data_IF_822383224284
#
_entry.id   IF_822383224284
#
_cell.length_a   1.000
_cell.length_b   1.000
_cell.length_c   1.000
_cell.angle_alpha   90.00
_cell.angle_beta   90.00
_cell.angle_gamma   90.00
#
_symmetry.space_group_name_H-M   'P 1'
#
loop_
_entity.id
_entity.type
_entity.pdbx_description
1 polymer ?
#
# COMPACT_ATOMS: atom_id res chain seq x y z
N UNK A 1 -7.28 -14.01 -8.80
CA UNK A 1 -5.57 -14.09 -8.66
C UNK A 1 -5.15 -15.28 -9.51
N UNK A 2 -5.46 -16.54 -9.97
CA UNK A 2 -5.31 -17.61 -10.87
C UNK A 2 -5.40 -17.20 -11.84
N UNK A 3 -6.43 -16.08 -12.47
CA UNK A 3 -6.56 -15.65 -13.59
C UNK A 3 -5.51 -14.42 -13.99
N UNK A 4 -5.21 -14.14 -13.02
CA UNK A 4 -3.84 -13.24 -13.13
C UNK A 4 -2.80 -14.03 -13.44
N UNK A 5 -2.27 -14.87 -12.55
CA UNK A 5 -0.94 -16.06 -12.96
C UNK A 5 -1.26 -16.96 -13.76
N UNK A 6 -2.14 -17.24 -14.45
CA UNK A 6 -2.48 -17.77 -15.98
C UNK A 6 -2.39 -16.91 -17.02
N UNK A 7 -2.55 -14.95 -16.91
CA UNK A 7 -2.54 -13.88 -17.97
C UNK A 7 -1.36 -13.81 -18.11
N UNK A 8 -0.48 -13.28 -17.07
CA UNK A 8 0.98 -12.57 -16.55
C UNK A 8 1.80 -13.38 -17.37
N UNK A 9 3.17 -12.68 -17.83
CA UNK A 9 4.41 -13.89 -17.86
C UNK A 9 5.08 -12.98 -16.83
N UNK A 10 5.85 -14.28 -15.97
CA UNK A 10 6.93 -13.92 -14.78
C UNK A 10 8.17 -13.42 -15.39
N UNK A 11 8.84 -12.58 -15.09
CA UNK A 11 9.86 -12.19 -15.81
C UNK A 11 10.99 -12.37 -14.70
N UNK A 12 11.10 -13.05 -13.43
CA UNK A 12 11.83 -13.55 -12.29
C UNK A 12 12.43 -12.62 -11.59
N UNK A 13 11.90 -10.83 -11.94
CA UNK A 13 12.48 -10.13 -11.17
C UNK A 13 11.64 -9.15 -10.50
N UNK A 14 10.69 -9.78 -10.02
CA UNK A 14 8.94 -9.20 -9.17
C UNK A 14 8.30 -8.62 -10.21
N UNK A 15 8.54 -8.23 -11.54
CA UNK A 15 7.52 -7.81 -12.55
C UNK A 15 6.98 -8.45 -13.46
N UNK A 16 5.94 -8.57 -13.69
CA UNK A 16 5.25 -9.32 -14.97
C UNK A 16 4.50 -8.34 -15.82
N UNK A 17 3.90 -9.12 -17.23
CA UNK A 17 4.30 -8.37 -18.26
C UNK A 17 2.75 -9.02 -19.04
N UNK A 18 1.85 -8.52 -19.57
CA UNK A 18 0.97 -8.45 -20.65
C UNK A 18 0.85 -7.39 -21.54
N UNK A 19 0.47 -8.01 -22.92
CA UNK A 19 0.44 -7.00 -23.97
C UNK A 19 1.70 -5.61 -24.02
N UNK A 20 2.98 -5.76 -23.64
CA UNK A 20 3.82 -5.11 -23.60
C UNK A 20 3.99 -3.83 -22.65
N UNK A 21 3.22 -4.23 -21.20
CA UNK A 21 2.93 -3.67 -20.15
C UNK A 21 3.57 -4.15 -18.99
N UNK A 22 4.05 -3.20 -18.53
CA UNK A 22 5.00 -4.05 -16.75
C UNK A 22 4.30 -3.85 -16.18
N UNK A 23 3.82 -5.03 -15.17
CA UNK A 23 3.01 -4.85 -13.73
C UNK A 23 3.78 -5.05 -12.32
N UNK A 24 3.71 -4.53 -11.61
CA UNK A 24 3.46 -4.85 -9.82
C UNK A 24 2.76 -5.48 -9.57
N UNK A 25 3.10 -6.48 -8.74
CA UNK A 25 1.75 -7.09 -7.74
C UNK A 25 1.87 -6.14 -6.43
N UNK A 26 0.48 -5.45 -7.14
CA UNK A 26 -0.37 -4.29 -5.42
C UNK A 26 -1.61 -4.67 -5.57
N UNK A 27 -1.99 -4.50 -4.47
CA UNK A 27 -3.40 -4.45 -3.72
C UNK A 27 -3.45 -3.32 -2.57
N UNK A 28 -4.76 -2.51 -2.44
CA UNK A 28 -4.89 -1.57 -1.59
C UNK A 28 -5.91 -2.44 -0.42
N UNK A 29 -5.61 -2.09 0.84
CA UNK A 29 -6.07 -2.93 2.19
C UNK A 29 -6.94 -1.81 3.12
N UNK A 30 -8.07 -1.98 3.16
CA UNK A 30 -8.57 -0.78 4.37
C UNK A 30 -8.66 -1.55 5.93
N UNK A 31 -7.30 -0.91 6.65
CA UNK A 31 -7.55 -1.18 8.24
C UNK A 31 -8.53 -0.20 8.60
N UNK A 32 -9.33 -0.95 9.50
CA UNK A 32 -10.61 -0.34 10.46
C UNK A 32 -10.59 -0.82 11.88
N UNK A 33 -10.12 -0.25 12.72
CA UNK A 33 -9.89 -0.59 13.85
C UNK A 33 -10.36 0.30 14.75
N UNK A 34 -9.91 -0.15 16.58
CA UNK A 34 -10.62 1.04 17.37
C UNK A 34 -8.74 0.39 17.99
N UNK A 35 -8.50 1.72 19.02
CA UNK A 35 -7.55 1.62 19.63
C UNK A 35 -7.67 3.05 20.61
N UNK A 36 -7.83 2.44 21.78
CA UNK A 36 -8.18 3.03 23.16
C UNK A 36 -8.91 4.18 23.01
N UNK A 37 -10.37 3.30 22.62
CA UNK A 37 -11.43 4.00 22.41
C UNK A 37 -11.43 5.08 21.01
N UNK A 38 -10.91 5.36 20.28
CA UNK A 38 -10.95 6.18 18.49
C UNK A 38 -10.98 5.14 18.19
N UNK A 39 -11.68 4.93 16.73
CA UNK A 39 -11.81 4.29 16.04
C UNK A 39 -10.44 4.75 14.53
N UNK A 40 -10.20 3.90 14.11
CA UNK A 40 -9.20 4.81 12.73
C UNK A 40 -9.38 3.88 12.04
N UNK A 41 -9.38 4.37 10.69
CA UNK A 41 -9.41 4.02 9.29
C UNK A 41 -8.45 4.29 8.48
N UNK A 42 -7.64 2.89 7.99
CA UNK A 42 -6.09 3.41 7.09
C UNK A 42 -6.18 2.63 5.51
N UNK A 43 -5.78 3.27 4.83
CA UNK A 43 -5.53 2.50 3.58
C UNK A 43 -3.95 2.46 3.54
N UNK A 44 -3.99 0.97 2.95
CA UNK A 44 -2.37 0.74 2.76
C UNK A 44 -2.67 -0.06 1.32
N UNK A 45 -1.47 0.86 0.51
CA UNK A 45 -1.10 -0.22 -0.33
C UNK A 45 -0.03 -0.64 -0.39
N UNK A 46 -0.20 -2.50 -0.41
CA UNK A 46 1.07 -3.23 -0.59
C UNK A 46 1.34 -3.76 -1.64
N UNK A 47 2.72 -4.02 -1.74
CA UNK A 47 3.43 -3.97 -3.54
C UNK A 47 4.20 -5.85 -2.63
N UNK A 48 4.07 -6.74 -3.55
CA UNK A 48 4.76 -7.76 -3.05
C UNK A 48 5.43 -8.29 -4.87
N UNK A 49 6.71 -8.83 -4.39
CA UNK A 49 7.52 -9.02 -5.60
C UNK A 49 7.35 -10.84 -5.86
N UNK A 50 6.08 -11.49 -5.88
CA UNK A 50 6.01 -12.48 -6.25
C UNK A 50 4.68 -13.13 -5.65
N UNK A 51 3.88 -13.98 -6.72
CA UNK A 51 2.51 -14.58 -6.12
C UNK A 51 3.38 -15.22 -5.16
N UNK A 52 4.11 -16.38 -4.74
CA UNK A 52 4.23 -16.66 -3.35
C UNK A 52 4.17 -15.97 -2.52
N UNK A 53 4.42 -15.01 -2.48
CA UNK A 53 4.17 -13.66 -1.08
C UNK A 53 3.04 -13.49 -0.90
N UNK A 54 2.16 -13.01 -2.14
CA UNK A 54 0.45 -13.02 -2.26
C UNK A 54 0.00 -14.06 -1.70
N UNK A 55 -0.11 -15.50 -2.03
CA UNK A 55 -1.01 -16.43 -1.65
C UNK A 55 -0.60 -16.50 0.09
N UNK A 56 0.55 -16.03 0.44
CA UNK A 56 1.15 -16.58 1.30
C UNK A 56 0.18 -15.06 2.63
N UNK A 57 0.41 -13.89 1.98
CA UNK A 57 -0.06 -12.80 2.79
C UNK A 57 -1.92 -12.99 2.69
N UNK A 58 -2.10 -13.62 1.21
CA UNK A 58 -4.52 -14.09 1.40
C UNK A 58 -4.43 -15.18 2.20
N UNK A 59 -3.68 -15.86 2.76
CA UNK A 59 -3.67 -16.99 3.74
C UNK A 59 -3.74 -16.52 5.17
N UNK A 60 -2.67 -15.58 5.59
CA UNK A 60 -2.50 -14.82 7.05
C UNK A 60 -3.65 -14.28 7.11
N UNK A 61 -4.42 -13.47 6.37
CA UNK A 61 -5.16 -12.19 6.42
C UNK A 61 -6.33 -13.33 6.59
N UNK A 62 -6.86 -14.17 5.88
CA UNK A 62 -7.86 -15.31 5.67
C UNK A 62 -8.10 -15.90 6.91
N UNK A 63 -6.94 -16.35 7.44
CA UNK A 63 -6.83 -17.30 9.25
C UNK A 63 -7.14 -15.84 9.73
N UNK A 64 -7.29 -15.05 9.64
CA UNK A 64 -7.79 -13.63 10.81
C UNK A 64 -8.77 -13.03 10.26
N UNK A 65 -10.02 -13.88 9.60
CA UNK A 65 -10.94 -13.19 9.24
C UNK A 65 -11.16 -12.11 8.25
N UNK A 66 -9.79 -12.13 7.57
CA UNK A 66 -10.31 -11.20 6.74
C UNK A 66 -11.22 -11.71 5.17
N UNK A 67 -12.35 -11.01 5.20
CA UNK A 67 -13.28 -11.06 4.04
C UNK A 67 -12.27 -10.39 2.31
N UNK A 68 -11.67 -11.47 2.10
CA UNK A 68 -10.45 -11.22 0.29
C UNK A 68 -11.33 -10.77 -0.51
N UNK A 69 -12.38 -11.85 -0.55
CA UNK A 69 -13.52 -11.47 -1.89
C UNK A 69 -14.81 -10.73 -2.05
N UNK A 70 -14.49 -9.38 -0.97
CA UNK A 70 -15.46 -8.61 -1.24
C UNK A 70 -14.86 -7.30 -1.59
N UNK A 71 -15.53 -7.11 -2.99
CA UNK A 71 -15.10 -5.16 -3.18
C UNK A 71 -13.41 -5.35 -3.39
N UNK A 72 -12.82 -4.95 -4.82
CA UNK A 72 -11.71 -5.08 -5.19
C UNK A 72 -10.64 -4.51 -3.99
N UNK A 73 -11.04 -3.96 -2.80
CA UNK A 73 -10.52 -3.17 -1.64
C UNK A 73 -10.61 -4.36 -0.36
N UNK A 74 -9.93 -5.08 0.33
CA UNK A 74 -10.44 -5.99 1.19
C UNK A 74 -10.59 -4.79 2.75
N UNK A 75 -11.69 -4.88 3.40
CA UNK A 75 -11.72 -4.38 4.53
C UNK A 75 -11.40 -5.58 6.05
N UNK A 76 -10.28 -5.08 6.67
CA UNK A 76 -10.31 -5.71 7.85
C UNK A 76 -9.84 -5.02 9.09
N UNK A 77 -10.16 -6.06 10.02
CA UNK A 77 -10.46 -5.27 11.49
C UNK A 77 -8.61 -5.41 11.77
N UNK A 78 -7.74 -5.56 11.75
CA UNK A 78 -6.57 -5.26 12.11
C UNK A 78 -5.72 -4.27 11.96
N UNK A 79 -5.14 -3.69 13.21
CA UNK A 79 -4.19 -2.26 12.91
C UNK A 79 -3.35 -2.07 11.84
N UNK A 80 -2.92 -1.15 11.41
CA UNK A 80 -2.20 -0.98 10.21
C UNK A 80 -0.68 -2.04 10.53
N UNK A 81 -0.42 -1.17 12.08
CA UNK A 81 0.85 -1.86 12.54
C UNK A 81 1.08 -3.41 12.44
N UNK A 82 -0.56 -3.84 12.66
CA UNK A 82 -0.31 -5.59 12.63
C UNK A 82 -0.10 -6.16 11.24
N UNK A 83 -0.98 -5.30 10.42
CA UNK A 83 -0.99 -5.92 8.92
C UNK A 83 0.98 -5.72 8.88
N UNK A 84 1.10 -5.00 8.90
CA UNK A 84 2.45 -4.18 8.19
C UNK A 84 3.64 -5.19 8.92
N UNK A 85 2.94 -5.95 10.01
CA UNK A 85 3.73 -6.75 10.60
C UNK A 85 4.18 -8.24 10.11
N UNK A 86 2.53 -8.90 9.74
CA UNK A 86 2.42 -10.11 8.93
C UNK A 86 2.62 -9.75 7.39
N UNK A 87 2.46 -8.83 6.65
CA UNK A 87 3.42 -8.85 5.25
C UNK A 87 5.09 -8.57 5.72
N UNK A 88 5.46 -7.78 6.34
CA UNK A 88 6.97 -8.13 6.39
C UNK A 88 7.59 -9.46 6.99
N UNK A 89 6.47 -10.35 8.21
CA UNK A 89 7.40 -11.66 8.26
C UNK A 89 6.90 -12.54 7.85
N UNK A 90 6.50 -12.35 6.26
CA UNK A 90 6.03 -13.15 5.64
C UNK A 90 7.03 -13.14 4.47
N UNK A 91 7.41 -11.89 3.83
CA UNK A 91 8.45 -11.60 2.96
C UNK A 91 9.16 -9.74 2.94
N UNK A 92 10.20 -9.94 3.73
CA UNK A 92 10.72 -8.73 4.04
C UNK A 92 10.54 -7.96 2.54
N UNK A 93 10.75 -8.42 1.69
CA UNK A 93 11.09 -7.78 0.44
C UNK A 93 9.68 -6.94 -0.20
N UNK A 94 8.42 -7.09 0.37
CA UNK A 94 7.27 -6.30 0.40
C UNK A 94 7.67 -5.08 0.66
N UNK A 95 6.74 -4.29 0.08
CA UNK A 95 6.52 -2.95 0.62
C UNK A 95 4.97 -2.37 1.07
N UNK A 96 4.94 -1.21 1.87
CA UNK A 96 4.06 -0.59 2.76
C UNK A 96 4.15 0.36 2.62
N UNK A 97 2.92 1.39 1.55
CA UNK A 97 3.40 2.92 1.73
C UNK A 97 1.41 2.96 1.89
N UNK A 98 1.13 3.75 3.03
CA UNK A 98 0.30 4.21 3.39
C UNK A 98 -0.70 5.55 1.97
N UNK A 99 -1.57 4.61 2.31
CA UNK A 99 -2.53 6.10 0.59
C UNK A 99 -2.68 6.99 0.99
N UNK A 100 -2.97 7.86 0.24
CA UNK A 100 -2.91 9.11 -0.24
C UNK A 100 -3.10 9.86 1.30
N UNK A 101 -2.30 10.05 2.08
CA UNK A 101 -2.32 10.79 3.61
C UNK A 101 -2.65 11.58 4.15
N UNK A 102 -3.36 12.71 3.68
CA UNK A 102 -4.20 13.81 3.70
C UNK A 102 -5.39 13.61 3.69
N UNK A 103 -5.93 12.31 3.11
CA UNK A 103 -7.62 12.39 2.88
C UNK A 103 -8.23 12.79 4.19
N UNK A 104 -9.36 13.24 4.61
CA UNK A 104 -10.34 13.39 6.06
C UNK A 104 -10.09 12.06 6.69
N UNK A 105 -10.69 10.87 5.78
CA UNK A 105 -10.91 9.53 6.30
C UNK A 105 -9.90 8.78 5.51
N UNK A 106 -9.71 7.74 6.14
CA UNK A 106 -9.13 6.26 5.75
C UNK A 106 -7.48 6.65 5.56
N UNK A 107 -6.84 7.39 6.05
CA UNK A 107 -5.46 7.78 5.68
C UNK A 107 -4.76 8.26 7.21
N UNK A 108 -3.61 8.26 6.80
CA UNK A 108 -2.76 8.04 8.73
C UNK A 108 -2.73 9.56 9.22
N UNK A 109 -3.09 10.41 8.03
CA UNK A 109 -3.11 11.99 9.25
C UNK A 109 -4.74 12.85 8.82
N UNK A 110 -5.64 11.64 8.79
CA UNK A 110 -6.65 12.39 8.40
C UNK A 110 -7.68 12.78 9.47
N UNK A 111 -7.46 13.98 9.37
CA UNK A 111 -8.85 14.55 10.67
C UNK A 111 -9.62 13.72 11.31
N UNK A 112 -10.78 13.17 10.51
CA UNK A 112 -11.04 12.22 10.59
C UNK A 112 -11.20 10.75 11.02
N UNK A 113 -10.09 10.03 11.15
CA UNK A 113 -9.86 8.68 11.73
C UNK A 113 -8.53 8.47 11.01
N UNK A 114 -7.38 9.40 11.52
CA UNK A 114 -6.03 9.55 11.52
C UNK A 114 -5.48 9.42 12.52
N UNK A 115 -4.22 9.73 12.34
CA UNK A 115 -3.40 9.69 13.70
C UNK A 115 -2.51 11.52 13.39
N UNK A 116 -1.98 11.54 14.12
CA UNK A 116 -0.92 12.92 14.18
C UNK A 116 0.62 12.90 13.98
N UNK A 117 1.21 11.52 13.78
CA UNK A 117 2.48 10.93 13.91
C UNK A 117 2.10 9.58 12.99
N UNK A 118 3.10 9.56 12.38
CA UNK A 118 2.82 8.24 11.17
C UNK A 118 3.77 6.83 12.85
N UNK A 119 4.15 7.26 13.48
CA UNK A 119 4.64 6.08 14.37
C UNK A 119 3.66 6.21 15.16
N UNK A 120 2.68 6.52 15.60
CA UNK A 120 1.77 6.31 16.62
C UNK A 120 0.49 4.89 15.59
N UNK A 121 0.84 5.34 14.27
CA UNK A 121 0.02 4.17 13.53
C UNK A 121 0.68 3.11 12.91
N UNK A 122 2.04 2.80 12.68
CA UNK A 122 3.07 2.02 12.22
C UNK A 122 3.90 1.52 13.65
N UNK A 123 3.89 2.16 14.85
CA UNK A 123 4.36 1.53 16.19
C UNK A 123 5.73 1.13 15.53
N UNK A 124 6.92 0.08 16.08
CA UNK A 124 8.02 -0.66 15.60
C UNK A 124 7.61 -0.42 13.84
N UNK A 125 6.91 -0.84 13.60
CA UNK A 125 7.09 -1.32 11.93
C UNK A 125 7.69 0.00 10.94
N UNK A 126 7.01 1.15 11.63
CA UNK A 126 7.36 2.78 11.27
C UNK A 126 8.81 2.61 10.16
N UNK A 127 10.35 2.00 10.37
CA UNK A 127 11.12 1.68 10.05
C UNK A 127 11.14 1.55 8.77
N UNK A 128 10.15 0.68 8.72
CA UNK A 128 10.23 -0.53 7.38
C UNK A 128 9.51 0.49 5.85
N UNK A 129 8.51 1.27 6.61
CA UNK A 129 7.88 2.12 5.91
C UNK A 129 8.85 3.59 4.98
N UNK A 130 9.15 3.22 3.80
CA UNK A 130 9.84 3.52 2.84
C UNK A 130 9.26 4.93 2.41
N UNK A 131 8.23 5.38 1.86
CA UNK A 131 7.70 5.71 0.73
C UNK A 131 5.82 6.06 1.65
N UNK A 132 5.51 7.05 1.16
CA UNK A 132 3.83 7.74 1.54
C UNK A 132 3.63 8.44 0.54
N UNK A 133 1.62 7.85 0.22
CA UNK A 133 1.36 8.35 -1.13
C UNK A 133 0.17 9.81 -0.79
N UNK A 134 0.94 10.86 -1.75
CA UNK A 134 0.00 11.70 -1.76
C UNK A 134 -1.11 11.84 -2.00
N UNK A 135 -1.60 10.99 -3.02
CA UNK A 135 -2.66 11.30 -3.37
C UNK A 135 -3.29 11.99 -4.52
N UNK A 136 -4.69 12.61 -4.83
CA UNK A 136 -5.41 13.88 -4.86
C UNK A 136 -5.63 15.08 -3.99
N UNK A 137 -5.23 14.72 -2.69
CA UNK A 137 -5.85 16.05 -1.51
C UNK A 137 -4.77 16.35 -1.28
N UNK A 138 -3.35 15.79 -1.45
CA UNK A 138 -2.15 16.71 -1.52
C UNK A 138 -1.21 16.68 -2.30
N UNK A 139 0.05 17.52 -2.60
CA UNK A 139 0.92 17.53 -3.10
C UNK A 139 2.13 17.32 -2.16
N UNK A 140 3.29 17.46 -3.57
CA UNK A 140 5.03 16.98 -2.39
C UNK A 140 5.30 18.41 -1.82
N UNK A 141 4.82 19.69 -2.15
CA UNK A 141 4.91 20.98 -1.39
C UNK A 141 4.22 21.14 -0.40
N UNK A 142 2.94 20.43 -0.52
CA UNK A 142 2.25 20.31 0.82
C UNK A 142 2.59 19.15 1.82
N UNK A 143 3.25 18.34 1.67
CA UNK A 143 3.94 17.63 2.45
C UNK A 143 5.18 17.99 2.87
N UNK A 144 6.25 18.42 2.11
CA UNK A 144 7.41 19.58 2.70
C UNK A 144 7.10 20.19 4.01
N UNK A 145 6.24 20.69 4.03
CA UNK A 145 5.67 21.80 4.95
C UNK A 145 5.64 20.98 6.55
N UNK A 146 5.88 19.89 6.60
CA UNK A 146 5.92 18.94 7.66
C UNK A 146 7.49 18.27 7.78
N UNK A 147 8.24 18.75 8.34
CA UNK A 147 9.86 18.37 8.43
C UNK A 147 9.72 16.66 8.97
N UNK A 148 8.61 16.36 9.70
CA UNK A 148 9.04 14.97 10.11
C UNK A 148 8.15 14.01 8.68
N UNK A 149 7.89 14.39 7.53
CA UNK A 149 7.65 13.39 6.91
C UNK A 149 9.08 13.56 5.44
N UNK A 150 10.32 14.09 5.99
CA UNK A 150 11.62 14.18 4.85
C UNK A 150 12.26 13.40 4.53
N UNK A 151 12.22 12.10 5.41
CA UNK A 151 12.80 11.26 5.28
C UNK A 151 11.77 9.98 4.12
N UNK A 152 10.89 10.60 3.93
CA UNK A 152 10.02 9.34 3.27
C UNK A 152 9.74 9.73 1.74
N UNK A 153 10.35 8.92 1.20
CA UNK A 153 9.66 8.93 -0.58
C UNK A 153 8.10 9.22 -0.77
N UNK A 154 8.12 10.66 -1.50
CA UNK A 154 6.75 10.75 -1.77
C UNK A 154 6.63 10.36 -3.48
N UNK A 155 5.14 9.49 -2.83
CA UNK A 155 4.55 8.88 -4.92
C UNK A 155 3.23 9.47 -4.94
N UNK A 156 2.42 9.44 -6.23
CA UNK A 156 1.32 9.27 -6.36
C UNK A 156 1.04 8.34 -7.36
N UNK A 157 -0.61 7.93 -7.01
CA UNK A 157 -0.71 6.62 -7.83
C UNK A 157 -1.76 7.45 -8.10
N UNK A 158 -2.97 7.07 -9.45
CA UNK A 158 -4.36 7.23 -9.90
C UNK A 158 -5.30 7.40 -9.23
N UNK A 159 -5.02 5.74 -7.62
CA UNK A 159 -6.69 6.09 -6.99
C UNK A 159 -7.93 5.77 -7.85
N UNK A 160 -7.89 5.01 -8.77
CA UNK A 160 -8.71 4.77 -9.99
C UNK A 160 -9.93 4.16 -9.13
N UNK A 161 -10.87 4.14 -9.37
CA UNK A 161 -11.74 4.01 -9.67
C UNK A 161 -12.60 3.23 -11.57
N UNK A 162 -11.56 3.80 -11.93
CA UNK A 162 -12.82 3.56 -13.07
C UNK A 162 -11.25 3.04 -14.53
N UNK A 163 -11.28 2.41 -15.84
CA UNK A 163 -10.23 2.86 -16.63
C UNK A 163 -10.19 4.00 -16.96
N UNK A 164 -10.60 5.25 -17.18
CA UNK A 164 -10.80 6.25 -17.59
C UNK A 164 -9.97 7.27 -16.61
N UNK A 165 -9.86 6.42 -15.24
CA UNK A 165 -8.99 7.66 -14.57
C UNK A 165 -7.84 6.46 -14.14
N UNK A 166 -7.18 5.64 -14.89
CA UNK A 166 -5.89 4.75 -15.18
C UNK A 166 -4.83 5.98 -15.48
N UNK A 167 -3.90 6.24 -14.56
CA UNK A 167 -2.48 7.11 -14.92
C UNK A 167 -2.96 8.84 -15.06
N UNK A 168 -4.02 9.05 -14.30
CA UNK A 168 -3.97 10.67 -14.17
C UNK A 168 -3.49 11.26 -13.11
N UNK A 169 -2.16 10.41 -12.12
CA UNK A 169 -1.17 10.59 -11.55
C UNK A 169 -0.41 9.57 -11.82
N UNK A 170 0.83 9.57 -11.73
CA UNK A 170 2.26 8.59 -12.00
C UNK A 170 3.23 9.04 -11.86
N UNK A 171 4.22 8.30 -11.15
CA UNK A 171 5.73 8.37 -11.06
C UNK A 171 6.87 8.04 -12.20
N UNK A 172 7.58 8.86 -12.35
CA UNK A 172 8.39 9.00 -12.93
C UNK A 172 9.76 8.35 -12.52
N UNK A 173 10.22 6.87 -12.66
CA UNK A 173 11.26 6.59 -11.91
C UNK A 173 12.67 6.57 -12.78
N UNK A 174 13.96 6.87 -12.43
CA UNK A 174 14.99 6.47 -13.28
C UNK A 174 15.93 5.58 -12.95
N UNK A 175 15.31 4.33 -12.95
CA UNK A 175 16.29 3.60 -12.24
C UNK A 175 15.83 2.03 -13.44
N UNK A 176 16.76 0.86 -13.17
CA UNK A 176 16.69 -0.32 -14.19
C UNK A 176 15.02 -1.07 -13.51
N UNK A 177 14.23 -1.64 -14.91
CA UNK A 177 12.99 -1.73 -14.38
C UNK A 177 13.13 -2.89 -14.04
N UNK A 178 12.61 -3.39 -12.60
CA UNK A 178 13.36 -4.47 -11.85
C UNK A 178 12.56 -4.06 -10.43
N UNK A 179 11.72 -4.92 -9.89
CA UNK A 179 11.23 -4.43 -8.52
C UNK A 179 11.92 -4.32 -7.17
N UNK A 180 13.17 -4.45 -7.02
CA UNK A 180 14.26 -4.24 -5.95
C UNK A 180 14.70 -3.13 -6.07
N UNK A 181 14.93 -2.68 -7.37
CA UNK A 181 15.28 -1.31 -7.66
C UNK A 181 14.42 -0.30 -7.38
N UNK A 182 13.05 -0.41 -7.88
CA UNK A 182 11.93 0.09 -7.86
C UNK A 182 11.51 0.29 -6.07
N UNK A 183 11.92 -0.53 -5.58
CA UNK A 183 11.66 -0.36 -4.12
C UNK A 183 12.30 0.40 -3.27
#
# INVERSE_FOLDING_TARGET
LEELKGSLEDLGNGLFKYDGVYFMLTAEISSIYSKAGKGYRIHNLIFAPSFAAVDKINNALSRRGANLSSDGRPIIGLAAAELARIVFDIDENCMIVPAHIFTPWFSVFGSMSGFDRIEDCFEEQTPKIFALETGLSSDPAMNWRLSALDKFTLISNSDSHSPAKIGREANVFNCELDYKTIR
#
